data_IF_115949297111
#
_entry.id   IF_115949297111
#
_cell.length_a   1.000
_cell.length_b   1.000
_cell.length_c   1.000
_cell.angle_alpha   90.00
_cell.angle_beta   90.00
_cell.angle_gamma   90.00
#
_symmetry.space_group_name_H-M   'P 1'
#
loop_
_entity.id
_entity.type
_entity.pdbx_description
1 polymer ?
#
# COMPACT_ATOMS: atom_id res chain seq x y z
N UNK A 1 8.10 -26.89 -10.50
CA UNK A 1 7.21 -26.12 -9.58
C UNK A 1 8.14 -24.43 -9.40
N UNK A 2 7.12 -23.71 -9.71
CA UNK A 2 8.05 -22.28 -9.16
C UNK A 2 6.45 -21.70 -8.50
N UNK A 3 7.78 -21.04 -7.01
CA UNK A 3 7.01 -20.22 -5.93
C UNK A 3 6.09 -18.86 -6.43
N UNK A 4 4.86 -18.92 -5.76
CA UNK A 4 4.40 -17.70 -5.70
C UNK A 4 4.85 -16.67 -4.76
N UNK A 5 5.46 -15.44 -4.93
CA UNK A 5 6.09 -14.56 -4.54
C UNK A 5 5.60 -13.40 -3.74
N UNK A 6 4.41 -13.25 -4.42
CA UNK A 6 3.51 -12.06 -4.56
C UNK A 6 2.44 -12.13 -5.64
N UNK A 7 0.96 -11.74 -5.22
CA UNK A 7 0.30 -11.63 -6.01
C UNK A 7 -0.43 -10.57 -6.07
N UNK A 8 0.36 -9.46 -7.03
CA UNK A 8 0.04 -8.20 -7.31
C UNK A 8 -1.04 -8.08 -8.05
N UNK A 9 -1.92 -6.72 -7.56
CA UNK A 9 -3.19 -6.49 -8.73
C UNK A 9 -4.07 -7.29 -8.69
N UNK A 10 -4.20 -8.37 -9.19
CA UNK A 10 -5.35 -9.34 -9.33
C UNK A 10 -5.43 -9.94 -7.90
N UNK A 11 -4.47 -10.61 -7.30
CA UNK A 11 -4.53 -10.84 -5.51
C UNK A 11 -4.89 -9.81 -4.89
N UNK A 12 -5.02 -8.92 -5.26
CA UNK A 12 -5.62 -7.66 -3.87
C UNK A 12 -7.08 -7.88 -3.45
N UNK A 13 -7.16 -7.91 -2.28
CA UNK A 13 -8.55 -8.07 -1.61
C UNK A 13 -9.08 -6.37 -0.63
N UNK A 14 -9.49 -5.56 -1.45
CA UNK A 14 -9.60 -4.57 -0.94
C UNK A 14 -11.07 -4.47 0.02
N UNK A 15 -11.08 -3.02 0.92
CA UNK A 15 -12.09 -3.07 2.25
C UNK A 15 -11.75 -3.54 3.28
N UNK A 16 -10.75 -4.14 3.63
CA UNK A 16 -10.27 -4.89 5.24
C UNK A 16 -8.98 -4.04 5.90
N UNK A 17 -8.24 -3.34 4.56
CA UNK A 17 -7.12 -2.71 5.47
C UNK A 17 -7.44 -1.78 6.79
N UNK A 18 -8.36 -1.28 6.27
CA UNK A 18 -8.50 0.08 7.43
C UNK A 18 -9.08 -0.87 8.72
N UNK A 19 -10.33 -1.55 8.55
CA UNK A 19 -11.05 -2.63 9.66
C UNK A 19 -9.54 -3.43 10.26
N UNK A 20 -8.54 -3.74 9.65
CA UNK A 20 -7.32 -5.01 10.51
C UNK A 20 -6.76 -4.12 11.03
N UNK A 21 -6.31 -2.95 10.83
CA UNK A 21 -5.97 -2.21 11.80
C UNK A 21 -5.97 -1.75 13.09
N UNK A 22 -7.81 -1.72 13.64
CA UNK A 22 -8.83 -1.35 13.89
C UNK A 22 -9.06 -2.28 15.33
N UNK A 23 -9.31 -3.53 14.04
CA UNK A 23 -9.54 -4.81 15.18
C UNK A 23 -9.18 -5.00 15.99
N UNK A 24 -10.06 -5.80 17.07
CA UNK A 24 -9.84 -6.89 18.16
C UNK A 24 -9.56 -8.03 17.52
N UNK A 25 -8.80 -8.88 18.62
CA UNK A 25 -8.14 -10.31 17.62
C UNK A 25 -9.37 -11.35 17.59
N UNK A 26 -10.09 -11.28 17.90
CA UNK A 26 -11.46 -12.06 17.33
C UNK A 26 -11.86 -11.67 15.77
N UNK A 27 -11.77 -10.30 15.13
CA UNK A 27 -12.00 -9.52 14.03
C UNK A 27 -10.71 -9.45 12.66
N UNK A 28 -9.64 -9.89 13.36
CA UNK A 28 -8.31 -10.29 12.66
C UNK A 28 -8.77 -11.37 12.25
N UNK A 29 -8.70 -12.61 12.99
CA UNK A 29 -8.52 -13.72 12.46
C UNK A 29 -9.74 -14.17 11.48
N UNK A 30 -10.94 -13.42 11.81
CA UNK A 30 -11.76 -13.66 10.34
C UNK A 30 -11.36 -12.68 9.27
N UNK A 31 -10.90 -11.93 9.31
CA UNK A 31 -10.21 -11.12 8.77
C UNK A 31 -9.26 -12.09 7.51
N UNK A 32 -8.27 -12.55 8.24
CA UNK A 32 -7.74 -13.50 7.82
C UNK A 32 -8.10 -14.11 6.98
N UNK A 33 -8.92 -15.21 7.54
CA UNK A 33 -9.91 -16.10 6.94
C UNK A 33 -10.15 -15.59 5.42
N UNK A 34 -10.66 -14.53 5.38
CA UNK A 34 -10.89 -13.82 4.25
C UNK A 34 -9.39 -13.78 3.14
N UNK A 35 -9.02 -13.13 3.38
CA UNK A 35 -7.80 -13.57 3.13
C UNK A 35 -7.19 -14.44 2.35
N UNK A 36 -6.76 -15.52 3.44
CA UNK A 36 -6.10 -16.68 2.92
C UNK A 36 -7.74 -17.42 1.88
N UNK A 37 -8.56 -17.23 2.28
CA UNK A 37 -9.74 -17.57 1.41
C UNK A 37 -9.70 -17.44 -0.16
N UNK A 38 -9.51 -15.71 -0.47
CA UNK A 38 -9.52 -14.94 -1.68
C UNK A 38 -8.39 -15.72 -2.20
N UNK A 39 -6.89 -15.65 -1.69
CA UNK A 39 -5.43 -15.92 -2.12
C UNK A 39 -5.70 -17.29 -2.84
N UNK A 40 -6.20 -18.22 -1.63
CA UNK A 40 -6.67 -19.41 -2.56
C UNK A 40 -7.57 -19.77 -3.56
N UNK A 41 -8.31 -18.85 -3.57
CA UNK A 41 -9.01 -19.04 -5.08
C UNK A 41 -8.78 -18.62 -5.80
N UNK A 42 -7.55 -17.27 -5.96
CA UNK A 42 -7.58 -16.67 -6.84
C UNK A 42 -5.89 -17.24 -7.38
N UNK A 43 -5.33 -18.19 -6.79
CA UNK A 43 -4.18 -19.34 -6.60
C UNK A 43 -4.61 -20.10 -7.43
N UNK A 44 -6.31 -20.84 -7.10
CA UNK A 44 -7.15 -22.00 -7.80
C UNK A 44 -7.17 -21.66 -9.58
N UNK A 45 -7.70 -20.41 -9.57
CA UNK A 45 -7.88 -19.66 -10.73
C UNK A 45 -6.72 -19.58 -11.72
N UNK A 46 -5.68 -19.20 -11.43
CA UNK A 46 -4.12 -18.81 -11.66
C UNK A 46 -4.03 -20.42 -12.47
N UNK A 47 -3.97 -21.32 -11.92
CA UNK A 47 -3.60 -22.80 -11.70
C UNK A 47 -4.22 -23.52 -12.93
N UNK A 48 -5.63 -23.24 -12.98
CA UNK A 48 -6.68 -23.97 -13.71
C UNK A 48 -7.35 -23.16 -15.60
N UNK A 49 -7.62 -22.16 -14.68
CA UNK A 49 -8.04 -20.82 -15.90
C UNK A 49 -7.06 -20.36 -16.50
N UNK A 50 -5.91 -19.59 -15.68
CA UNK A 50 -5.08 -18.62 -15.63
C UNK A 50 -3.54 -19.04 -16.48
N UNK A 51 -3.79 -20.38 -17.08
CA UNK A 51 -2.92 -20.94 -18.03
C UNK A 51 -1.66 -20.94 -17.38
N UNK A 52 -1.21 -21.29 -15.64
CA UNK A 52 -0.20 -21.62 -14.79
C UNK A 52 -0.41 -22.79 -14.04
N UNK A 53 -0.56 -23.93 -14.62
CA UNK A 53 -0.57 -25.02 -13.66
C UNK A 53 0.80 -24.91 -12.74
N UNK A 54 2.17 -25.03 -13.21
CA UNK A 54 2.66 -25.24 -11.86
C UNK A 54 2.93 -24.35 -11.18
N UNK A 55 2.46 -22.78 -11.02
CA UNK A 55 2.67 -21.88 -10.09
C UNK A 55 1.80 -22.53 -8.59
N UNK A 56 2.54 -22.38 -7.54
CA UNK A 56 2.32 -22.58 -6.35
C UNK A 56 2.51 -21.97 -4.82
N UNK A 57 1.82 -22.18 -3.72
CA UNK A 57 2.75 -21.89 -2.44
C UNK A 57 3.90 -22.72 -2.39
N UNK A 58 5.13 -22.01 -2.06
CA UNK A 58 6.18 -22.82 -1.61
C UNK A 58 6.30 -24.12 -0.46
N UNK A 59 6.92 -25.00 -0.68
CA UNK A 59 5.93 -26.76 -0.10
C UNK A 59 7.81 -26.59 1.39
N UNK A 60 8.11 -25.51 1.24
CA UNK A 60 9.55 -25.62 2.33
C UNK A 60 9.24 -24.04 3.20
N UNK A 61 8.67 -23.19 3.22
CA UNK A 61 8.54 -22.23 3.96
C UNK A 61 6.84 -22.16 4.78
N UNK A 62 6.77 -21.51 6.15
CA UNK A 62 5.35 -21.55 7.04
C UNK A 62 4.53 -22.86 6.95
N UNK A 63 5.37 -23.90 7.07
CA UNK A 63 4.77 -25.47 7.00
C UNK A 63 3.12 -25.34 7.58
N UNK A 64 3.49 -25.37 9.12
CA UNK A 64 2.68 -25.14 10.08
C UNK A 64 1.77 -24.37 9.96
N UNK A 65 1.49 -23.02 8.89
CA UNK A 65 0.23 -22.48 8.74
C UNK A 65 0.06 -22.00 7.29
N UNK A 66 0.05 -23.96 6.88
CA UNK A 66 -0.96 -24.28 5.27
C UNK A 66 0.10 -23.71 4.23
N UNK A 67 1.16 -22.98 4.50
CA UNK A 67 2.42 -22.43 3.68
C UNK A 67 1.92 -20.97 3.38
N UNK A 68 1.00 -20.21 4.18
CA UNK A 68 0.96 -19.07 4.06
C UNK A 68 2.25 -18.08 5.03
N UNK A 69 2.29 -16.84 5.10
CA UNK A 69 2.98 -16.40 6.08
C UNK A 69 2.41 -16.01 6.98
N UNK A 70 2.65 -15.92 8.17
CA UNK A 70 2.05 -15.55 9.79
C UNK A 70 1.70 -13.85 9.48
N UNK A 71 1.80 -12.98 8.75
CA UNK A 71 1.91 -11.98 9.05
C UNK A 71 0.47 -11.50 7.67
N UNK A 72 -0.92 -10.84 7.49
CA UNK A 72 -0.99 -10.17 6.32
C UNK A 72 -0.35 -9.02 6.01
N UNK A 73 -0.27 -8.64 4.41
CA UNK A 73 -0.16 -8.01 3.95
C UNK A 73 -0.62 -6.81 4.01
N UNK A 74 -0.87 -5.87 4.60
CA UNK A 74 -2.08 -5.14 4.70
C UNK A 74 -1.47 -3.23 4.52
N UNK A 75 -2.02 -3.71 2.74
CA UNK A 75 -1.87 -2.47 1.60
C UNK A 75 -2.79 -0.92 2.21
N UNK A 76 -2.23 -0.13 2.13
CA UNK A 76 -2.77 1.04 1.81
C UNK A 76 -3.78 1.59 3.23
N UNK A 77 -3.30 0.86 3.98
CA UNK A 77 -3.80 1.34 5.60
C UNK A 77 -3.88 2.05 6.28
N UNK A 78 -4.48 3.06 7.35
CA UNK A 78 -4.05 4.20 8.22
C UNK A 78 -2.46 4.84 7.93
N UNK A 79 -3.16 6.44 8.06
CA UNK A 79 -1.44 7.00 7.70
C UNK A 79 -1.28 7.38 9.15
N UNK A 80 -0.55 8.28 9.85
CA UNK A 80 -0.54 9.18 11.05
C UNK A 80 -0.53 10.20 10.67
N UNK A 81 -1.33 11.42 11.52
CA UNK A 81 -1.18 12.89 11.63
C UNK A 81 0.09 13.47 11.68
N UNK A 82 0.69 13.80 11.00
CA UNK A 82 2.10 14.61 11.43
C UNK A 82 2.52 15.57 11.46
N UNK A 83 3.28 16.18 11.90
CA UNK A 83 3.98 17.35 12.19
C UNK A 83 4.01 18.50 11.07
N UNK A 84 4.08 17.74 9.63
CA UNK A 84 4.00 17.68 8.03
C UNK A 84 3.32 16.83 7.78
N UNK A 85 2.46 17.20 6.90
CA UNK A 85 1.60 16.23 5.88
C UNK A 85 1.71 16.48 4.52
N UNK A 86 2.25 15.80 3.77
CA UNK A 86 2.76 15.52 2.19
C UNK A 86 1.33 15.44 1.26
N UNK A 87 1.58 16.68 0.33
CA UNK A 87 0.48 16.23 -0.75
C UNK A 87 1.11 16.17 -1.99
N UNK A 88 -0.41 16.23 -2.93
CA UNK A 88 0.22 15.53 -4.14
C UNK A 88 1.23 16.59 -4.75
N UNK A 89 0.68 18.32 -4.44
CA UNK A 89 1.65 19.10 -5.27
C UNK A 89 2.81 19.14 -4.53
N UNK A 90 3.31 18.77 -3.18
CA UNK A 90 4.77 18.42 -2.93
C UNK A 90 5.54 17.28 -3.35
N UNK A 91 4.92 16.35 -4.83
CA UNK A 91 5.41 15.84 -5.20
C UNK A 91 5.60 15.68 -7.03
N UNK A 92 4.74 16.31 -7.39
CA UNK A 92 3.94 16.88 -8.60
C UNK A 92 5.36 17.95 -9.29
N UNK A 93 6.33 17.48 -10.10
CA UNK A 93 7.11 18.37 -10.55
C UNK A 93 6.61 19.35 -11.24
N UNK A 94 5.33 19.82 -11.98
CA UNK A 94 4.44 20.82 -13.21
C UNK A 94 4.10 21.72 -12.15
N UNK A 95 3.19 21.08 -10.75
CA UNK A 95 2.36 22.07 -9.71
C UNK A 95 2.90 22.95 -9.01
N UNK A 96 3.95 22.49 -8.24
CA UNK A 96 5.12 23.96 -7.51
C UNK A 96 6.94 23.48 -7.55
N UNK A 97 6.88 22.09 -8.67
CA UNK A 97 8.77 21.97 -8.80
C UNK A 97 8.80 22.93 -9.57
N UNK A 98 9.98 22.11 -10.51
CA UNK A 98 10.57 23.34 -11.63
C UNK A 98 10.39 22.28 -13.17
N UNK A 99 9.49 21.60 -13.44
CA UNK A 99 9.48 20.63 -14.50
C UNK A 99 10.33 19.78 -13.98
N UNK A 100 11.67 19.21 -13.40
CA UNK A 100 11.80 18.15 -12.92
C UNK A 100 12.24 17.18 -11.65
N UNK A 101 11.53 18.56 -10.93
CA UNK A 101 11.73 17.79 -9.36
C UNK A 101 10.41 18.35 -8.62
N UNK A 102 9.83 17.60 -7.49
CA UNK A 102 9.17 18.72 -6.61
C UNK A 102 9.56 19.44 -6.43
N UNK A 103 8.55 20.51 -5.17
CA UNK A 103 9.49 21.91 -4.50
C UNK A 103 10.42 21.51 -3.84
N UNK A 104 11.19 22.17 -3.07
CA UNK A 104 11.81 21.92 -1.98
C UNK A 104 11.14 22.20 -1.13
N UNK A 105 11.07 21.51 0.32
CA UNK A 105 10.58 21.42 1.50
C UNK A 105 11.75 21.64 2.46
N UNK A 106 10.97 21.64 3.36
CA UNK A 106 11.90 22.38 5.02
C UNK A 106 12.25 21.01 5.60
N UNK A 107 13.06 21.37 6.52
CA UNK A 107 13.72 20.06 6.85
C UNK A 107 13.46 18.32 6.53
N UNK A 108 13.85 18.61 5.24
CA UNK A 108 13.85 17.42 4.64
C UNK A 108 15.38 16.56 5.01
N UNK A 109 14.87 14.93 5.16
CA UNK A 109 15.92 14.33 5.70
C UNK A 109 15.81 12.97 4.64
N UNK A 110 14.96 12.76 3.64
CA UNK A 110 15.01 11.80 2.78
C UNK A 110 14.67 12.62 1.23
N UNK A 111 15.08 11.48 0.36
CA UNK A 111 14.57 12.16 -1.07
C UNK A 111 13.42 10.74 -1.31
N UNK A 112 12.21 10.51 -2.20
CA UNK A 112 11.47 10.02 -2.49
C UNK A 112 11.59 10.02 -4.64
N UNK A 113 11.91 8.64 -4.67
CA UNK A 113 11.68 8.93 -6.33
C UNK A 113 10.68 7.95 -6.65
N UNK A 114 10.01 7.30 -5.93
CA UNK A 114 8.37 6.47 -6.39
C UNK A 114 7.63 6.99 -7.09
N UNK A 115 6.89 7.15 -7.74
CA UNK A 115 5.53 8.02 -8.53
C UNK A 115 4.25 7.58 -7.49
N UNK A 116 3.25 8.51 -7.61
CA UNK A 116 2.33 8.20 -6.88
C UNK A 116 1.06 7.30 -7.57
N UNK A 117 1.09 6.56 -6.51
CA UNK A 117 0.74 5.31 -7.03
C UNK A 117 -0.54 4.52 -6.22
N UNK A 118 -1.37 4.16 -6.24
CA UNK A 118 -2.18 3.71 -5.67
C UNK A 118 -3.28 2.31 -6.30
N UNK A 119 -3.02 1.59 -5.54
CA UNK A 119 -4.24 0.17 -6.00
C UNK A 119 -5.75 0.84 -5.79
N UNK A 120 -6.58 -0.12 -5.97
CA UNK A 120 -8.16 0.35 -5.94
C UNK A 120 -8.30 0.42 -4.32
N UNK A 121 -8.66 1.27 -3.73
CA UNK A 121 -9.05 1.86 -1.98
C UNK A 121 -10.84 2.08 -2.38
N UNK A 122 -11.55 0.56 -1.54
CA UNK A 122 -12.78 0.36 -1.92
C UNK A 122 -13.40 0.94 -0.69
N UNK A 123 -14.19 1.64 -0.64
CA UNK A 123 -15.02 2.07 0.36
C UNK A 123 -16.04 0.90 0.70
N UNK A 124 -16.58 0.71 2.04
CA UNK A 124 -17.59 -0.49 2.66
C UNK A 124 -18.39 -0.59 2.02
N UNK A 125 -19.46 0.43 0.79
CA UNK A 125 -20.17 -0.17 -0.01
C UNK A 125 -19.86 -0.76 -0.93
N UNK A 126 -18.54 -0.64 -1.68
CA UNK A 126 -18.23 -1.17 -2.85
C UNK A 126 -18.19 -2.55 -3.34
N UNK A 127 -18.61 -3.14 -1.93
CA UNK A 127 -19.29 -4.63 -1.98
C UNK A 127 -20.40 -5.00 -2.97
N UNK A 128 -21.21 -3.88 -3.31
CA UNK A 128 -22.27 -4.15 -3.52
C UNK A 128 -22.12 -3.74 -5.25
N UNK A 129 -21.70 -3.78 -5.66
CA UNK A 129 -21.07 -3.27 -6.88
C UNK A 129 -20.81 -4.47 -8.03
N UNK A 130 -21.49 -4.59 -8.83
CA UNK A 130 -21.52 -5.93 -9.53
C UNK A 130 -20.17 -5.75 -10.62
N UNK A 131 -19.65 -4.86 -10.89
CA UNK A 131 -18.21 -5.05 -11.60
C UNK A 131 -17.29 -4.89 -10.84
N UNK A 132 -16.68 -5.65 -10.16
CA UNK A 132 -14.77 -5.23 -9.55
C UNK A 132 -14.08 -4.53 -10.52
N UNK A 133 -14.19 -3.14 -10.04
CA UNK A 133 -13.38 -2.23 -10.84
C UNK A 133 -14.36 -0.96 -10.79
N UNK A 134 -15.59 -0.95 -11.29
CA UNK A 134 -16.06 0.21 -11.28
C UNK A 134 -16.91 1.26 -10.49
N UNK A 135 -16.63 0.07 -9.13
CA UNK A 135 -17.62 0.94 -7.77
C UNK A 135 -16.45 1.13 -6.67
N UNK A 136 -14.66 1.22 -7.36
CA UNK A 136 -13.63 2.07 -6.12
C UNK A 136 -14.04 3.24 -6.69
N UNK A 137 -14.32 4.09 -5.13
CA UNK A 137 -14.45 5.63 -5.56
C UNK A 137 -12.95 6.48 -5.82
N UNK A 138 -11.95 5.76 -5.66
CA UNK A 138 -11.06 6.47 -6.51
C UNK A 138 -10.04 5.63 -7.90
N UNK A 139 -11.19 4.31 -7.42
CA UNK A 139 -10.42 3.42 -9.10
C UNK A 139 -8.82 3.53 -8.45
N UNK A 140 -7.92 3.10 -9.78
CA UNK A 140 -6.31 3.08 -9.18
C UNK A 140 -5.45 4.42 -10.24
N UNK A 141 -4.85 4.44 -9.10
CA UNK A 141 -4.20 6.09 -9.30
C UNK A 141 -2.97 6.12 -9.71
N UNK A 142 -2.36 6.59 -11.04
CA UNK A 142 -1.23 6.30 -11.15
C UNK A 142 -0.62 7.75 -11.96
N UNK A 143 0.03 8.30 -11.17
CA UNK A 143 0.87 9.46 -11.27
C UNK A 143 2.30 9.56 -11.82
N UNK A 144 3.37 8.50 -12.21
CA UNK A 144 4.40 8.87 -12.32
C UNK A 144 4.96 9.67 -12.77
N UNK A 145 4.65 9.87 -14.25
CA UNK A 145 5.34 10.53 -15.33
C UNK A 145 4.84 12.15 -14.32
N UNK A 146 4.11 12.66 -13.79
CA UNK A 146 3.79 13.77 -12.82
C UNK A 146 4.72 14.07 -11.88
N UNK A 147 5.19 12.78 -10.83
CA UNK A 147 5.85 12.86 -9.83
C UNK A 147 7.39 12.97 -10.39
N UNK A 148 7.75 13.49 -9.79
CA UNK A 148 9.48 13.99 -9.99
C UNK A 148 10.05 13.45 -8.67
N UNK A 149 11.39 13.52 -8.58
CA UNK A 149 12.33 13.62 -6.87
C UNK A 149 11.64 14.41 -6.42
N UNK A 150 11.49 14.06 -5.39
CA UNK A 150 10.37 14.89 -3.89
C UNK A 150 11.57 14.65 -2.35
N UNK A 151 11.12 16.07 -1.52
CA UNK A 151 11.83 15.97 -0.84
C UNK A 151 10.79 15.31 0.30
N UNK A 152 11.56 14.63 1.45
CA UNK A 152 10.32 14.00 2.65
C UNK A 152 10.92 15.00 3.68
N UNK A 153 9.69 15.74 4.54
CA UNK A 153 10.46 16.54 5.74
C UNK A 153 10.59 15.43 6.53
N UNK A 154 11.33 16.30 7.57
CA UNK A 154 11.27 15.11 9.41
C UNK A 154 9.85 15.01 9.80
N UNK A 155 9.08 15.97 9.38
CA UNK A 155 7.75 16.42 10.41
C UNK A 155 6.69 15.10 9.19
N UNK A 156 6.84 14.42 8.43
CA UNK A 156 6.43 13.19 7.86
C UNK A 156 6.28 12.63 8.68
N UNK A 157 7.79 12.38 9.78
CA UNK A 157 7.40 10.78 10.32
C UNK A 157 7.03 10.87 11.94
N UNK A 158 6.83 12.75 12.28
CA UNK A 158 6.63 12.41 13.53
C UNK A 158 5.56 12.95 13.83
N UNK A 159 4.66 11.95 14.63
CA UNK A 159 2.73 12.20 14.98
C UNK A 159 2.95 13.26 15.86
N UNK A 160 1.63 14.04 15.68
CA UNK A 160 1.49 14.92 16.31
C UNK A 160 1.07 15.09 17.68
N UNK A 161 0.52 13.70 17.88
CA UNK A 161 -0.08 13.36 19.52
C UNK A 161 0.59 12.47 20.63
N UNK A 162 1.52 12.07 19.73
CA UNK A 162 2.57 10.91 20.42
C UNK A 162 4.09 11.75 20.48
N UNK A 163 4.71 11.33 21.44
CA UNK A 163 6.45 11.74 21.60
C UNK A 163 6.99 10.75 21.55
N UNK A 164 7.99 10.81 20.89
CA UNK A 164 9.32 9.57 21.39
C UNK A 164 9.48 8.41 20.34
N UNK A 165 8.29 8.64 19.37
CA UNK A 165 8.32 7.57 18.06
C UNK A 165 8.81 8.16 17.14
N UNK A 166 8.77 7.32 15.46
CA UNK A 166 8.64 7.34 14.45
C UNK A 166 8.00 6.61 13.38
N UNK A 167 7.14 7.42 12.91
CA UNK A 167 6.62 6.28 11.82
C UNK A 167 7.20 6.28 10.01
N UNK A 168 8.01 5.42 9.95
CA UNK A 168 8.97 5.65 8.63
C UNK A 168 8.43 5.10 7.28
N UNK A 169 7.21 4.17 7.61
CA UNK A 169 6.25 3.62 6.80
C UNK A 169 5.19 4.46 6.36
N UNK A 170 4.32 4.41 7.75
CA UNK A 170 2.97 5.24 7.52
C UNK A 170 2.96 6.64 7.87
N UNK A 171 3.99 7.41 6.81
CA UNK A 171 4.10 8.64 6.93
C UNK A 171 3.11 9.69 6.55
N UNK A 172 2.91 11.16 7.28
CA UNK A 172 1.69 11.58 7.25
C UNK A 172 1.98 12.13 5.56
N UNK A 173 0.44 12.02 5.22
CA UNK A 173 0.31 12.43 3.79
C UNK A 173 -1.08 11.96 3.63
N UNK A 174 -1.63 13.01 3.00
CA UNK A 174 -3.37 13.48 2.32
C UNK A 174 -3.78 12.28 1.73
N UNK A 175 -3.42 11.32 0.91
CA UNK A 175 -3.62 10.25 -0.43
C UNK A 175 -3.03 9.21 0.22
N UNK A 176 -3.47 8.34 0.46
CA UNK A 176 -2.63 6.36 0.78
C UNK A 176 -2.07 6.38 -0.75
N UNK A 177 -2.23 7.15 -1.79
CA UNK A 177 -0.80 6.78 -3.22
C UNK A 177 0.46 7.45 -3.07
N UNK A 178 0.66 8.44 -2.08
CA UNK A 178 1.96 9.47 -1.63
C UNK A 178 2.42 8.37 -0.49
N UNK A 179 1.71 7.42 0.13
CA UNK A 179 2.91 6.74 0.78
C UNK A 179 3.24 5.42 0.27
N UNK A 180 3.27 5.01 -0.83
CA UNK A 180 3.80 3.84 -1.68
C UNK A 180 5.44 4.48 -1.68
N UNK A 181 6.21 5.37 -0.97
CA UNK A 181 6.84 6.04 -0.89
C UNK A 181 8.52 5.50 -0.53
N UNK A 182 9.25 4.52 -1.64
CA UNK A 182 10.08 4.37 -0.79
C UNK A 182 11.43 5.40 -0.60
N UNK A 183 11.72 5.43 0.94
CA UNK A 183 12.54 6.73 0.92
C UNK A 183 13.92 5.96 0.71
N UNK A 184 14.66 6.71 -0.38
CA UNK A 184 16.03 6.35 -0.30
C UNK A 184 16.90 7.45 0.49
N UNK A 185 17.49 6.97 1.57
CA UNK A 185 18.43 7.98 2.42
C UNK A 185 19.36 8.61 1.39
N UNK A 186 19.34 10.23 2.03
CA UNK A 186 19.99 11.20 1.52
C UNK A 186 21.23 11.01 2.44
N UNK A 187 22.83 10.07 1.98
CA UNK A 187 23.38 10.39 1.96
C UNK A 187 24.49 12.04 1.80
N UNK A 188 24.49 12.51 3.00
CA UNK A 188 25.06 14.06 2.83
C UNK A 188 26.57 13.61 2.96
#
# INVERSE_FOLDING_TARGET
>A
KFDLLGINWGGDLVGHSTRWVLADWEERVEIEKIYHNHDLGYLYYIQTEGGSPNIGLPDDEFRDNGNFPYRLYVRQGRRIEGLYTLTESDLHKDLRGNGFRGPLLPESVAIGVYGIDAHRVQGPDSRQEPAYGKGAAEGTLHLHDATGPYQIPYGTLVPKQHNGILFPVGISSTHVAICSVRMEPVWS
#
